data_IF_229683147633
#
_entry.id   IF_229683147633
#
_cell.length_a   1.000
_cell.length_b   1.000
_cell.length_c   1.000
_cell.angle_alpha   90.00
_cell.angle_beta   90.00
_cell.angle_gamma   90.00
#
_symmetry.space_group_name_H-M   'P 1'
#
loop_
_entity.id
_entity.type
_entity.pdbx_description
1 polymer ?
#
# COMPACT_ATOMS: atom_id res chain seq x y z
N UNK A 1 8.40 7.55 32.28
CA UNK A 1 8.21 8.07 30.86
C UNK A 1 7.19 9.08 29.98
N UNK A 2 7.63 10.22 29.88
CA UNK A 2 6.81 11.14 29.77
C UNK A 2 5.83 10.77 28.15
N UNK A 3 4.63 11.04 27.91
CA UNK A 3 4.21 10.52 26.84
C UNK A 3 4.36 10.99 25.61
N UNK A 4 5.49 12.18 25.51
CA UNK A 4 6.24 12.48 24.34
C UNK A 4 7.21 11.90 23.95
N UNK A 5 7.97 11.50 24.76
CA UNK A 5 9.27 10.48 25.03
C UNK A 5 9.54 9.19 23.86
N UNK A 6 7.84 8.77 23.79
CA UNK A 6 7.51 7.62 23.10
C UNK A 6 7.72 7.97 21.39
N UNK A 7 7.28 9.22 21.17
CA UNK A 7 6.94 9.67 20.13
C UNK A 7 8.66 9.98 19.26
N UNK A 8 9.69 10.55 20.05
CA UNK A 8 10.73 10.79 19.39
C UNK A 8 12.01 9.51 19.53
N UNK A 9 11.28 7.73 19.80
CA UNK A 9 12.05 7.06 19.72
C UNK A 9 11.94 6.50 18.01
N UNK A 10 12.82 5.57 17.60
CA UNK A 10 13.50 6.22 16.46
C UNK A 10 12.85 4.91 15.59
N UNK A 11 12.28 4.10 16.53
CA UNK A 11 10.55 3.27 15.78
C UNK A 11 10.02 3.54 15.54
N UNK A 12 9.54 4.50 16.33
CA UNK A 12 8.02 5.54 15.97
C UNK A 12 8.39 5.94 14.11
N UNK A 13 9.45 6.88 14.06
CA UNK A 13 9.73 6.76 12.44
C UNK A 13 10.06 6.00 11.70
N UNK A 14 10.50 4.61 11.83
CA UNK A 14 10.29 3.89 11.15
C UNK A 14 9.00 2.83 10.71
N UNK A 15 7.68 3.17 12.03
CA UNK A 15 6.69 2.81 11.77
C UNK A 15 6.09 4.06 10.89
N UNK A 16 5.95 4.98 10.74
CA UNK A 16 5.40 6.36 10.10
C UNK A 16 6.23 6.42 8.67
N UNK A 17 7.25 5.88 8.32
CA UNK A 17 7.41 5.44 6.97
C UNK A 17 6.73 4.25 6.26
N UNK A 18 7.00 3.07 7.05
CA UNK A 18 6.18 2.00 6.88
C UNK A 18 5.09 2.59 6.32
N UNK A 19 4.20 3.36 7.91
CA UNK A 19 3.03 3.66 7.48
C UNK A 19 2.50 4.69 6.02
N UNK A 20 3.57 5.03 5.70
CA UNK A 20 3.28 6.11 4.62
C UNK A 20 3.68 5.23 3.24
N UNK A 21 4.43 4.24 2.81
CA UNK A 21 4.67 2.70 1.98
C UNK A 21 3.08 2.40 1.90
N UNK A 22 2.48 2.32 2.82
CA UNK A 22 1.16 1.50 2.56
C UNK A 22 0.19 2.26 2.32
N UNK A 23 0.48 3.95 2.09
CA UNK A 23 -0.69 4.70 2.30
C UNK A 23 -0.81 5.03 0.47
N UNK A 24 0.49 4.75 -0.06
CA UNK A 24 0.97 5.51 -1.47
C UNK A 24 -0.42 4.70 -2.30
N UNK A 25 0.02 3.34 -2.16
CA UNK A 25 -0.95 2.59 -3.45
C UNK A 25 -2.42 2.77 -3.78
N UNK A 26 -2.79 3.33 -2.25
CA UNK A 26 -4.41 3.49 -1.75
C UNK A 26 -4.73 4.83 -2.71
N UNK A 27 -3.80 5.77 -3.32
CA UNK A 27 -4.55 6.87 -4.00
C UNK A 27 -4.35 6.48 -5.24
N UNK A 28 -3.07 5.99 -5.52
CA UNK A 28 -2.86 5.50 -6.75
C UNK A 28 -4.50 4.85 -7.71
N UNK A 29 -4.89 3.77 -7.17
CA UNK A 29 -5.48 2.43 -7.58
C UNK A 29 -7.08 3.41 -7.30
N UNK A 30 -7.08 4.27 -6.17
CA UNK A 30 -8.20 5.28 -5.87
C UNK A 30 -8.56 6.31 -6.80
N UNK A 31 -7.53 7.22 -6.24
CA UNK A 31 -8.68 8.67 -6.33
C UNK A 31 -7.63 8.66 -7.91
N UNK A 32 -6.37 8.57 -8.38
CA UNK A 32 -5.85 8.46 -9.29
C UNK A 32 -6.43 8.06 -10.71
N UNK A 33 -6.42 6.37 -10.47
CA UNK A 33 -7.30 5.94 -11.48
C UNK A 33 -8.38 6.70 -12.20
N UNK A 34 -9.58 6.77 -10.88
CA UNK A 34 -10.44 6.98 -10.95
C UNK A 34 -10.76 8.75 -11.85
N UNK A 35 -9.81 9.27 -11.90
CA UNK A 35 -9.32 10.91 -12.53
C UNK A 35 -8.58 10.34 -13.68
N UNK A 36 -8.11 9.90 -13.99
CA UNK A 36 -7.27 9.02 -15.20
C UNK A 36 -8.66 8.35 -16.08
N UNK A 37 -9.76 7.77 -15.51
CA UNK A 37 -10.64 7.15 -16.42
C UNK A 37 -11.51 7.96 -16.76
N UNK A 38 -11.71 8.91 -15.51
CA UNK A 38 -13.14 10.14 -16.01
C UNK A 38 -12.11 11.05 -16.96
N UNK A 39 -10.92 11.67 -16.68
CA UNK A 39 -10.41 12.44 -18.05
C UNK A 39 -10.22 11.98 -19.44
N UNK A 40 -10.25 10.56 -19.54
CA UNK A 40 -10.53 9.79 -20.81
C UNK A 40 -11.54 9.76 -21.37
N UNK A 41 -12.58 10.10 -20.65
CA UNK A 41 -14.34 10.35 -21.08
C UNK A 41 -14.90 8.83 -20.73
N UNK A 42 -14.47 8.29 -19.67
CA UNK A 42 -15.31 6.78 -19.35
C UNK A 42 -16.61 7.22 -18.91
N UNK A 43 -17.54 6.10 -18.78
CA UNK A 43 -19.29 6.59 -17.80
C UNK A 43 -18.41 6.43 -16.56
N UNK A 44 -19.40 7.28 -15.80
CA UNK A 44 -19.37 7.09 -14.12
C UNK A 44 -19.72 5.74 -13.51
N UNK A 45 -20.65 4.94 -14.51
CA UNK A 45 -20.98 3.50 -14.02
C UNK A 45 -19.54 2.13 -14.48
N UNK A 46 -18.78 2.52 -15.53
CA UNK A 46 -17.82 1.95 -15.72
C UNK A 46 -16.63 2.22 -13.99
N UNK A 47 -16.72 3.55 -14.32
CA UNK A 47 -15.49 4.25 -12.88
C UNK A 47 -16.32 3.41 -11.58
N UNK A 48 -17.33 3.17 -11.45
CA UNK A 48 -18.02 2.52 -10.28
C UNK A 48 -17.16 0.97 -10.49
N UNK A 49 -17.57 0.49 -11.20
CA UNK A 49 -17.31 -0.85 -11.48
C UNK A 49 -15.22 -1.06 -11.32
N UNK A 50 -14.81 -0.03 -11.83
CA UNK A 50 -13.36 -0.23 -11.19
C UNK A 50 -13.03 -0.05 -10.21
N UNK A 51 -13.72 0.61 -9.29
CA UNK A 51 -13.85 0.56 -7.84
C UNK A 51 -14.28 -0.69 -6.64
N UNK A 52 -14.91 -1.93 -7.59
CA UNK A 52 -14.59 -2.77 -7.08
C UNK A 52 -13.02 -3.73 -6.95
N UNK A 53 -12.40 -3.04 -7.17
CA UNK A 53 -10.67 -3.29 -7.16
C UNK A 53 -10.39 -3.48 -5.53
N UNK A 54 -11.29 -2.43 -4.30
CA UNK A 54 -10.85 -2.23 -3.45
C UNK A 54 -11.78 -3.50 -2.63
N UNK A 55 -12.84 -4.08 -3.53
CA UNK A 55 -13.03 -5.36 -2.40
C UNK A 55 -12.23 -6.16 -1.86
N UNK A 56 -10.79 -6.33 -2.54
CA UNK A 56 -9.74 -7.52 -2.16
C UNK A 56 -9.31 -6.93 -0.73
N UNK A 57 -9.07 -5.93 -0.15
CA UNK A 57 -9.15 -5.35 1.13
C UNK A 57 -10.03 -6.19 1.71
N UNK A 58 -11.42 -6.09 1.70
CA UNK A 58 -12.02 -6.55 2.42
C UNK A 58 -11.90 -8.08 2.98
N UNK A 59 -10.83 -8.88 1.72
CA UNK A 59 -10.95 -10.07 2.02
C UNK A 59 -9.46 -10.38 2.33
N UNK A 60 -8.39 -9.95 2.10
CA UNK A 60 -7.20 -9.95 2.50
C UNK A 60 -6.93 -10.84 3.35
N UNK A 61 -7.70 -10.87 4.65
CA UNK A 61 -7.67 -11.88 5.83
C UNK A 61 -7.33 -13.35 5.23
N UNK A 62 -8.06 -13.42 4.68
CA UNK A 62 -7.92 -15.01 3.90
C UNK A 62 -6.94 -15.93 3.32
N UNK A 63 -5.80 -15.02 3.07
CA UNK A 63 -4.52 -15.31 2.64
C UNK A 63 -3.54 -14.97 3.67
N UNK A 64 -3.74 -14.09 4.62
CA UNK A 64 -2.46 -13.82 5.47
C UNK A 64 -1.84 -15.48 6.74
N UNK A 65 -3.18 -16.43 6.66
CA UNK A 65 -2.01 -17.28 6.88
C UNK A 65 -0.94 -17.90 6.14
N UNK A 66 -1.20 -17.54 4.97
CA UNK A 66 -0.25 -18.36 4.11
C UNK A 66 0.56 -17.27 3.96
N UNK A 67 0.75 -16.05 3.77
CA UNK A 67 1.98 -15.44 4.03
C UNK A 67 2.84 -15.35 5.20
N UNK A 68 1.92 -15.56 6.32
CA UNK A 68 3.08 -16.28 7.00
C UNK A 68 3.41 -17.46 7.32
N UNK A 69 3.06 -18.26 6.47
CA UNK A 69 3.89 -19.73 6.52
C UNK A 69 4.79 -20.12 4.99
N UNK A 70 4.40 -19.03 4.02
CA UNK A 70 5.25 -19.40 2.91
C UNK A 70 6.37 -18.41 2.98
N UNK A 71 7.70 -19.00 2.99
CA UNK A 71 8.74 -18.22 2.87
C UNK A 71 9.31 -18.29 1.28
N UNK A 72 9.85 -16.44 0.73
CA UNK A 72 10.12 -16.31 -0.27
C UNK A 72 11.42 -16.85 -0.40
N UNK A 73 12.08 -17.69 -1.26
CA UNK A 73 13.45 -17.93 -1.80
C UNK A 73 14.34 -16.82 -1.71
N UNK A 74 15.59 -16.74 -1.35
CA UNK A 74 16.67 -15.85 -1.24
C UNK A 74 16.36 -14.39 -0.91
N UNK A 75 15.23 -14.19 -0.46
CA UNK A 75 14.55 -12.85 0.09
C UNK A 75 14.81 -13.17 1.37
N UNK A 76 13.81 -14.01 1.85
CA UNK A 76 13.64 -14.49 3.21
C UNK A 76 14.92 -14.87 4.48
N UNK A 77 15.95 -15.19 3.41
CA UNK A 77 17.17 -15.40 3.60
C UNK A 77 18.16 -14.46 4.09
N UNK A 78 18.04 -13.63 3.44
CA UNK A 78 18.31 -12.12 3.28
C UNK A 78 18.49 -10.95 3.97
N UNK A 79 16.91 -10.75 4.34
CA UNK A 79 16.51 -9.51 4.40
C UNK A 79 15.63 -9.42 5.81
N UNK A 80 15.44 -11.32 6.14
CA UNK A 80 13.67 -11.19 6.35
C UNK A 80 13.03 -11.55 6.08
N UNK A 81 11.87 -12.38 6.88
CA UNK A 81 10.63 -13.09 6.31
C UNK A 81 9.89 -11.96 5.89
N UNK A 82 9.41 -10.48 6.83
CA UNK A 82 8.60 -9.94 6.53
C UNK A 82 8.73 -9.12 5.33
N UNK A 83 10.04 -8.73 6.21
CA UNK A 83 10.74 -7.40 4.61
C UNK A 83 11.14 -8.32 3.46
N UNK A 84 10.99 -9.71 3.31
CA UNK A 84 11.22 -10.22 2.02
C UNK A 84 9.36 -9.80 1.47
N UNK A 85 8.75 -10.27 1.97
CA UNK A 85 7.51 -9.85 1.27
C UNK A 85 7.18 -8.59 0.71
N UNK A 86 7.18 -7.18 2.14
CA UNK A 86 7.30 -5.82 1.48
C UNK A 86 7.87 -6.00 0.40
N UNK A 87 9.35 -6.63 -0.15
CA UNK A 87 9.92 -5.90 -1.36
C UNK A 87 9.16 -6.78 -2.46
N UNK A 88 9.07 -8.04 -2.27
CA UNK A 88 8.34 -8.74 -3.59
C UNK A 88 7.03 -8.03 -3.48
N UNK A 89 6.11 -7.85 -3.14
CA UNK A 89 4.76 -6.46 -3.14
C UNK A 89 5.27 -5.54 -3.92
N UNK A 90 6.32 -4.41 -3.39
CA UNK A 90 7.00 -3.26 -3.77
C UNK A 90 6.92 -3.57 -5.48
N UNK A 91 7.75 -4.79 -5.90
CA UNK A 91 8.22 -4.65 -6.93
C UNK A 91 7.27 -4.92 -7.96
N UNK A 92 6.25 -5.90 -7.51
CA UNK A 92 5.36 -5.88 -8.18
C UNK A 92 4.13 -4.63 -8.63
N UNK A 93 3.67 -4.10 -7.46
CA UNK A 93 3.31 -2.77 -7.42
C UNK A 93 4.04 -1.54 -9.00
N UNK A 94 5.49 -1.63 -8.47
CA UNK A 94 6.11 -0.85 -9.50
C UNK A 94 5.90 -1.55 -11.14
N UNK A 95 6.25 -2.74 -11.06
CA UNK A 95 6.53 -3.18 -12.32
C UNK A 95 4.46 -3.02 -13.01
N UNK A 96 3.59 -2.95 -11.90
CA UNK A 96 2.40 -2.63 -12.68
C UNK A 96 2.07 -1.64 -13.05
N UNK A 97 2.60 -0.20 -12.11
CA UNK A 97 2.34 0.82 -12.60
C UNK A 97 3.59 1.20 -14.09
N UNK A 98 4.16 0.95 -14.31
CA UNK A 98 5.03 0.46 -15.76
C UNK A 98 4.65 0.40 -16.60
N UNK A 99 3.62 -0.94 -16.17
CA UNK A 99 2.46 -1.44 -17.25
C UNK A 99 1.37 -0.55 -17.99
N UNK A 100 1.32 0.12 -16.75
CA UNK A 100 0.08 1.11 -16.50
C UNK A 100 0.39 2.09 -17.54
N UNK A 101 1.89 2.64 -17.97
CA UNK A 101 2.14 3.75 -18.87
C UNK A 101 2.10 3.27 -20.40
N UNK A 102 1.92 1.86 -20.83
CA UNK A 102 2.14 1.85 -21.75
C UNK A 102 0.64 1.25 -22.24
N UNK A 103 -0.58 1.79 -21.60
CA UNK A 103 -1.70 0.95 -21.87
C UNK A 103 -2.67 2.07 -21.50
N UNK A 104 -3.46 2.67 -23.04
CA UNK A 104 -5.09 3.57 -22.73
C UNK A 104 -6.05 3.05 -22.53
N UNK A 105 -6.75 3.21 -21.33
CA UNK A 105 -7.89 3.00 -21.06
C UNK A 105 -8.94 2.70 -21.88
N UNK A 106 -9.12 3.85 -23.01
CA UNK A 106 -9.96 3.79 -23.82
C UNK A 106 -10.02 2.50 -24.81
N UNK A 107 -8.77 2.02 -24.92
CA UNK A 107 -8.53 0.89 -25.97
C UNK A 107 -8.73 -0.37 -25.30
N UNK A 108 -7.97 -0.60 -23.74
CA UNK A 108 -8.01 -1.74 -23.30
C UNK A 108 -8.70 -1.82 -21.60
N UNK A 109 -9.80 -1.25 -21.05
CA UNK A 109 -10.10 -0.94 -20.13
C UNK A 109 -9.61 -2.47 -19.37
N UNK A 110 -10.27 -4.04 -19.41
CA UNK A 110 -9.88 -4.55 -19.61
C UNK A 110 -8.27 -4.80 -18.95
N UNK A 111 -7.47 -4.21 -19.19
CA UNK A 111 -6.07 -4.71 -19.04
C UNK A 111 -5.56 -3.65 -17.77
N UNK A 112 -6.25 -2.29 -17.88
CA UNK A 112 -5.95 -1.31 -16.57
C UNK A 112 -6.51 -1.70 -15.93
N UNK A 113 -8.12 -2.33 -15.17
CA UNK A 113 -8.69 -2.97 -14.53
C UNK A 113 -7.72 -4.07 -13.47
N UNK A 114 -7.57 -4.95 -14.75
CA UNK A 114 -6.70 -6.27 -14.62
C UNK A 114 -5.43 -5.66 -13.66
N UNK A 115 -4.83 -4.61 -13.74
CA UNK A 115 -3.03 -4.03 -13.84
C UNK A 115 -3.53 -3.52 -12.35
N UNK A 116 -4.72 -2.79 -12.18
CA UNK A 116 -5.27 -2.20 -11.07
C UNK A 116 -5.17 -3.31 -10.04
N UNK A 117 -6.42 -4.38 -10.09
CA UNK A 117 -6.52 -5.31 -9.19
C UNK A 117 -5.05 -6.30 -8.86
N UNK A 118 -4.12 -6.11 -9.45
CA UNK A 118 -2.79 -6.66 -9.21
C UNK A 118 -2.27 -6.09 -8.26
N UNK A 119 -2.18 -4.36 -7.98
CA UNK A 119 -2.03 -3.42 -7.07
C UNK A 119 -2.57 -3.91 -6.08
N UNK A 120 -3.98 -4.19 -6.31
CA UNK A 120 -4.53 -4.21 -5.37
C UNK A 120 -4.10 -5.42 -4.12
N UNK A 121 -4.22 -6.48 -4.78
CA UNK A 121 -3.69 -7.79 -4.00
C UNK A 121 -2.61 -7.05 -3.40
N UNK A 122 -1.51 -6.46 -4.15
CA UNK A 122 -0.12 -6.40 -3.48
C UNK A 122 -0.19 -5.85 -2.56
N UNK A 123 -0.99 -4.76 -2.96
CA UNK A 123 -0.74 -3.29 -1.62
C UNK A 123 -1.69 -4.09 -0.54
N UNK A 124 -2.45 -4.72 -0.56
CA UNK A 124 -3.70 -5.34 0.60
C UNK A 124 -2.43 -6.49 1.13
N UNK A 125 -1.77 -7.55 0.36
CA UNK A 125 -0.33 -8.60 0.91
C UNK A 125 0.41 -7.85 1.65
N UNK A 126 0.87 -6.54 1.34
CA UNK A 126 1.75 -5.51 1.68
C UNK A 126 1.49 -5.51 2.92
N UNK A 127 0.14 -4.47 3.17
CA UNK A 127 -0.52 -3.69 4.46
C UNK A 127 -0.26 -5.46 5.77
N UNK A 128 -0.86 -6.44 5.19
CA UNK A 128 -1.24 -7.47 6.53
C UNK A 128 0.75 -7.45 6.69
N UNK A 129 1.33 -7.56 6.12
CA UNK A 129 2.84 -7.56 6.59
C UNK A 129 3.52 -6.56 7.27
N UNK A 130 2.87 -5.26 7.15
CA UNK A 130 3.71 -4.19 7.70
C UNK A 130 2.57 -4.30 8.82
N UNK A 131 1.66 -4.48 9.14
CA UNK A 131 1.34 -4.47 10.23
C UNK A 131 1.94 -5.67 11.65
N UNK A 132 1.98 -6.71 10.78
CA UNK A 132 2.67 -7.86 11.48
C UNK A 132 4.23 -7.26 11.67
N UNK A 133 4.56 -6.99 11.28
CA UNK A 133 6.45 -6.32 11.04
C UNK A 133 5.90 -5.15 12.19
N UNK A 134 5.26 -4.15 11.67
CA UNK A 134 5.04 -3.31 13.26
C UNK A 134 4.62 -4.07 14.78
N UNK A 135 4.18 -5.05 14.41
CA UNK A 135 3.60 -5.46 16.12
C UNK A 135 5.29 -6.46 16.44
N UNK A 136 6.07 -6.75 15.37
CA UNK A 136 7.10 -7.90 16.14
C UNK A 136 8.04 -6.37 16.04
N UNK A 137 7.92 -5.49 16.30
CA UNK A 137 8.93 -4.39 16.86
C UNK A 137 9.01 -3.33 18.50
N UNK A 138 7.58 -4.27 18.76
CA UNK A 138 7.22 -3.57 19.99
C UNK A 138 7.38 -5.33 20.82
N UNK A 139 7.72 -4.98 22.35
CA UNK A 139 7.83 -6.11 23.20
C UNK A 139 6.28 -6.07 23.85
N UNK A 140 5.89 -7.02 24.29
CA UNK A 140 4.22 -7.67 24.93
C UNK A 140 4.24 -7.05 25.67
N UNK A 141 5.70 -6.19 26.86
CA UNK A 141 5.29 -5.62 27.88
C UNK A 141 5.21 -3.93 28.13
N UNK A 142 5.39 -3.57 26.46
CA UNK A 142 5.56 -2.35 25.93
C UNK A 142 4.24 -1.37 25.49
N UNK A 143 2.96 -1.71 26.15
CA UNK A 143 1.69 -1.58 25.73
C UNK A 143 1.22 0.04 25.51
N UNK A 144 2.01 1.11 25.54
CA UNK A 144 2.13 1.98 25.87
C UNK A 144 2.68 2.29 24.13
N UNK A 145 3.52 1.83 24.18
CA UNK A 145 4.72 2.23 22.92
C UNK A 145 3.84 1.33 21.46
N UNK A 146 3.23 0.14 22.20
CA UNK A 146 2.23 -0.40 20.51
C UNK A 146 1.07 0.46 20.59
N UNK A 147 0.51 1.24 21.63
CA UNK A 147 -0.75 2.01 21.19
C UNK A 147 -0.06 3.16 20.32
N UNK A 148 0.77 3.82 20.71
CA UNK A 148 1.26 5.11 19.99
C UNK A 148 2.45 4.50 18.87
N UNK A 149 2.52 3.33 18.45
CA UNK A 149 2.97 2.74 17.25
C UNK A 149 1.87 2.19 16.39
N UNK A 150 0.64 2.39 17.05
CA UNK A 150 -0.92 2.40 15.56
C UNK A 150 -1.27 3.29 15.61
N UNK A 151 -0.96 4.50 16.18
CA UNK A 151 -1.48 5.67 15.82
C UNK A 151 -0.43 6.46 15.06
N UNK A 152 1.01 6.04 15.02
CA UNK A 152 1.82 6.87 14.13
C UNK A 152 1.69 6.15 12.90
N UNK A 153 1.24 4.72 12.61
CA UNK A 153 1.09 4.22 11.64
C UNK A 153 0.20 4.96 10.85
N UNK A 154 -0.95 5.29 11.51
CA UNK A 154 -1.99 5.61 10.79
C UNK A 154 -1.77 6.96 10.32
N UNK A 155 -0.95 7.96 11.17
CA UNK A 155 -0.52 9.28 10.59
C UNK A 155 0.72 9.30 9.27
N UNK A 156 1.57 8.24 9.64
CA UNK A 156 2.21 7.71 8.13
C UNK A 156 0.95 7.25 6.98
N UNK A 157 0.06 6.25 6.98
CA UNK A 157 -0.80 5.85 6.03
C UNK A 157 -1.38 7.36 5.23
N UNK A 158 -1.80 8.10 6.23
CA UNK A 158 -2.20 9.06 5.66
C UNK A 158 -1.34 10.05 4.92
N UNK A 159 -0.38 10.73 5.66
CA UNK A 159 0.70 10.85 4.90
C UNK A 159 1.10 10.81 3.51
N UNK A 160 1.04 9.25 3.59
CA UNK A 160 1.69 8.14 1.95
C UNK A 160 0.49 8.89 1.23
N UNK A 161 -0.71 8.70 1.64
CA UNK A 161 -2.19 8.98 1.15
C UNK A 161 -1.68 10.32 0.10
N UNK A 162 -1.82 11.20 0.83
CA UNK A 162 -1.92 12.82 0.57
C UNK A 162 -0.57 12.83 -0.12
N UNK A 163 1.06 12.86 0.30
CA UNK A 163 2.06 13.20 -0.82
C UNK A 163 1.92 12.32 -2.09
N UNK A 164 1.13 10.89 -1.85
CA UNK A 164 0.83 10.51 -3.38
C UNK A 164 -0.08 11.11 -4.10
N UNK A 165 -1.18 11.42 -3.89
CA UNK A 165 -2.13 12.20 -4.50
C UNK A 165 -1.70 13.40 -4.80
N UNK A 166 -1.03 14.26 -3.81
CA UNK A 166 -0.10 15.76 -4.63
C UNK A 166 1.06 15.57 -5.57
N UNK A 167 1.52 14.43 -5.17
CA UNK A 167 2.58 13.79 -6.09
C UNK A 167 2.31 13.53 -7.78
N UNK A 168 1.41 12.56 -7.55
CA UNK A 168 0.45 12.02 -8.76
C UNK A 168 -0.21 13.28 -9.94
N UNK A 169 -0.97 14.12 -9.17
CA UNK A 169 -1.63 15.31 -9.50
C UNK A 169 -0.46 16.65 -10.38
N UNK A 170 0.65 16.52 -9.51
CA UNK A 170 1.83 17.44 -9.79
C UNK A 170 2.34 17.19 -11.57
N UNK A 171 2.70 15.73 -11.22
CA UNK A 171 2.95 14.91 -12.30
C UNK A 171 2.22 15.11 -13.25
N UNK A 172 0.99 15.15 -13.44
CA UNK A 172 -0.15 15.41 -14.48
C UNK A 172 -0.39 16.45 -14.92
N UNK A 173 0.16 17.71 -14.37
CA UNK A 173 0.20 18.86 -15.09
C UNK A 173 1.11 19.20 -15.32
N UNK A 174 2.39 18.35 -15.74
CA UNK A 174 4.01 18.71 -16.56
C UNK A 174 3.38 17.63 -17.64
N UNK A 175 2.76 16.34 -17.46
CA UNK A 175 2.65 15.58 -18.93
C UNK A 175 1.66 16.20 -19.72
#
# INVERSE_FOLDING_TARGET
IDAFSIYLDLRMLKILLIGSISGFPWVLIGSSLSLWLKEDGLSRSTIGWAGLIFAVYAFNYLWAPLIDRVRIPFLTRKIGHRRGWIVLMQMFIIFSLIAWSFISPIENLFSVISIGLIIAIASATQDITLDALRIEQVNENEGKVMQAGAAISVVGWWTGYKLGGVLSLAVADYL
#
